data_IF_065437248537
#
_entry.id   IF_065437248537
#
_cell.length_a   1.000
_cell.length_b   1.000
_cell.length_c   1.000
_cell.angle_alpha   90.00
_cell.angle_beta   90.00
_cell.angle_gamma   90.00
#
_symmetry.space_group_name_H-M   'P 1'
#
loop_
_entity.id
_entity.type
_entity.pdbx_description
1 polymer ?
#
# COMPACT_ATOMS: atom_id res chain seq x y z
N UNK A 1 22.84 -32.29 63.46
CA UNK A 1 23.42 -30.73 63.14
C UNK A 1 24.40 -30.76 61.74
N UNK A 2 24.72 -29.84 61.14
CA UNK A 2 25.53 -29.58 60.42
C UNK A 2 24.80 -29.66 58.72
N UNK A 3 24.16 -28.40 57.96
CA UNK A 3 25.16 -27.77 56.98
C UNK A 3 25.14 -27.89 56.13
N UNK A 4 25.13 -27.60 54.85
CA UNK A 4 24.95 -26.75 53.78
C UNK A 4 25.55 -27.46 52.69
N UNK A 5 25.12 -27.98 51.39
CA UNK A 5 26.09 -27.20 50.29
C UNK A 5 25.04 -27.20 48.85
N UNK A 6 24.50 -26.62 48.24
CA UNK A 6 23.99 -25.87 46.99
C UNK A 6 25.05 -25.52 45.93
N UNK A 7 25.27 -26.12 44.92
CA UNK A 7 25.92 -25.82 43.86
C UNK A 7 24.93 -24.30 42.82
N UNK A 8 25.88 -23.38 42.89
CA UNK A 8 25.72 -22.42 42.02
C UNK A 8 25.00 -22.21 40.73
N UNK A 9 23.88 -21.39 40.52
CA UNK A 9 23.28 -21.05 38.93
C UNK A 9 25.05 -20.32 38.28
N UNK A 10 24.90 -20.36 37.06
CA UNK A 10 26.20 -19.59 36.04
C UNK A 10 25.25 -18.20 36.16
N UNK A 11 26.24 -17.22 35.68
CA UNK A 11 26.23 -15.57 36.01
C UNK A 11 26.07 -15.43 34.55
N UNK A 12 24.73 -14.55 34.04
CA UNK A 12 24.95 -13.14 33.45
C UNK A 12 24.73 -13.48 31.77
N UNK A 13 23.42 -13.73 31.52
CA UNK A 13 22.95 -12.77 30.23
C UNK A 13 22.95 -11.65 30.32
N UNK A 14 24.12 -10.65 29.92
CA UNK A 14 23.71 -9.42 29.90
C UNK A 14 22.71 -8.95 28.64
N UNK A 15 21.57 -8.14 29.12
CA UNK A 15 20.50 -7.49 29.20
C UNK A 15 21.95 -6.44 28.30
N UNK A 16 21.49 -6.61 27.22
CA UNK A 16 21.51 -4.66 25.95
C UNK A 16 20.43 -4.41 26.12
N UNK A 17 20.64 -3.66 26.76
CA UNK A 17 19.74 -2.03 27.43
C UNK A 17 19.63 -1.34 26.06
N UNK A 18 19.35 -1.29 24.66
CA UNK A 18 18.83 -0.47 23.34
C UNK A 18 18.74 0.56 24.38
N UNK A 19 20.12 1.82 24.03
CA UNK A 19 19.51 3.04 24.60
C UNK A 19 19.56 4.10 22.91
N UNK A 20 18.53 4.71 24.01
CA UNK A 20 18.36 5.96 23.93
C UNK A 20 17.58 6.39 22.27
N UNK A 21 16.31 5.44 22.26
CA UNK A 21 15.38 6.57 21.38
C UNK A 21 15.49 8.02 21.73
N UNK A 22 15.56 8.79 20.59
CA UNK A 22 15.44 9.81 21.00
C UNK A 22 14.01 10.74 20.67
N UNK A 23 13.64 11.59 21.52
CA UNK A 23 12.51 11.86 21.42
C UNK A 23 11.80 12.43 20.27
N UNK A 24 11.54 11.68 19.06
CA UNK A 24 11.31 12.13 18.08
C UNK A 24 9.86 12.71 18.49
N UNK A 25 9.57 14.00 17.97
CA UNK A 25 8.81 15.32 18.07
C UNK A 25 6.76 14.61 18.41
N UNK A 26 5.94 14.86 18.81
CA UNK A 26 4.86 14.15 18.82
C UNK A 26 4.48 14.80 17.12
N UNK A 27 3.81 13.39 16.62
CA UNK A 27 3.11 14.09 15.37
C UNK A 27 2.09 15.11 15.47
N UNK A 28 2.30 16.27 14.94
CA UNK A 28 1.73 17.31 14.47
C UNK A 28 -0.05 16.58 13.95
N UNK A 29 -1.42 16.92 15.03
CA UNK A 29 -3.10 16.69 14.48
C UNK A 29 -2.92 16.63 13.31
N UNK A 30 -4.31 16.15 12.59
CA UNK A 30 -4.26 16.27 11.37
C UNK A 30 -5.35 15.63 10.78
N UNK A 31 -6.27 15.72 9.74
CA UNK A 31 -6.94 14.81 9.47
C UNK A 31 -6.75 13.92 7.73
N UNK A 32 -7.87 12.93 7.15
CA UNK A 32 -7.45 12.76 5.96
C UNK A 32 -7.16 13.54 4.98
N UNK A 33 -7.32 15.17 4.56
CA UNK A 33 -6.79 15.46 3.26
C UNK A 33 -5.45 16.33 3.64
N UNK A 34 -4.75 15.92 4.74
CA UNK A 34 -3.60 16.58 4.95
C UNK A 34 -2.30 15.17 4.40
N UNK A 35 -2.82 14.44 3.95
CA UNK A 35 -2.33 12.59 3.79
C UNK A 35 -1.88 12.97 1.92
N UNK A 36 -2.63 13.95 1.00
CA UNK A 36 -2.99 14.23 -0.17
C UNK A 36 -2.42 15.62 -0.59
N UNK A 37 -1.75 15.55 -1.54
CA UNK A 37 -1.43 17.15 -2.06
C UNK A 37 -3.17 17.43 -3.16
N UNK A 38 -3.40 16.63 -3.65
CA UNK A 38 -4.76 17.05 -4.45
C UNK A 38 -6.00 17.31 -3.23
N UNK A 39 -5.91 16.70 -2.02
CA UNK A 39 -6.82 16.65 -1.22
C UNK A 39 -7.09 18.55 -0.28
N UNK A 40 -5.48 18.75 0.15
CA UNK A 40 -4.43 19.84 0.79
C UNK A 40 -4.78 21.09 0.10
N UNK A 41 -5.83 21.19 -1.41
CA UNK A 41 -5.43 22.07 -2.36
C UNK A 41 -4.12 23.14 -2.53
N UNK A 42 -2.93 22.21 -2.06
CA UNK A 42 -1.32 23.20 -1.99
C UNK A 42 -0.72 22.42 -3.89
N UNK A 43 -0.03 23.62 -3.78
CA UNK A 43 0.36 23.97 -4.99
C UNK A 43 1.71 22.71 -4.80
N UNK A 44 1.67 21.79 -6.07
CA UNK A 44 2.99 20.43 -6.53
C UNK A 44 4.49 21.69 -6.43
N UNK A 45 5.26 22.37 -5.69
CA UNK A 45 6.60 22.96 -6.08
C UNK A 45 7.62 21.70 -6.65
N UNK A 46 8.09 22.18 -7.49
CA UNK A 46 9.53 21.63 -7.65
C UNK A 46 10.12 20.82 -6.71
N UNK A 47 10.45 19.86 -6.80
CA UNK A 47 11.61 18.65 -5.67
C UNK A 47 12.49 19.57 -6.03
N UNK A 48 13.70 19.35 -4.91
CA UNK A 48 15.00 20.21 -4.81
C UNK A 48 15.86 19.28 -5.84
N UNK A 49 16.94 19.71 -5.82
CA UNK A 49 17.61 19.70 -7.10
C UNK A 49 18.59 18.28 -6.94
N UNK A 50 18.81 17.65 -5.87
CA UNK A 50 19.47 16.56 -4.87
C UNK A 50 18.71 15.55 -5.42
N UNK A 51 17.61 15.19 -5.94
CA UNK A 51 16.60 14.33 -6.68
C UNK A 51 16.84 14.50 -7.72
N UNK A 52 17.44 15.00 -9.13
CA UNK A 52 17.76 15.19 -9.72
C UNK A 52 18.94 14.21 -9.69
N UNK A 53 19.92 15.15 -9.04
CA UNK A 53 21.13 13.78 -8.90
C UNK A 53 21.02 12.74 -8.58
N UNK A 54 20.15 12.31 -7.60
CA UNK A 54 19.36 10.61 -7.52
C UNK A 54 19.52 10.23 -8.25
N UNK A 55 18.12 10.52 -9.05
CA UNK A 55 18.54 9.71 -10.15
C UNK A 55 19.77 9.55 -11.49
N UNK A 56 20.32 10.43 -11.70
CA UNK A 56 21.44 10.14 -12.31
C UNK A 56 22.63 9.16 -11.59
N UNK A 57 22.44 9.48 -10.49
CA UNK A 57 23.39 8.15 -9.45
C UNK A 57 22.32 6.57 -9.63
N UNK A 58 21.47 6.88 -9.83
CA UNK A 58 20.44 5.62 -10.17
C UNK A 58 20.61 4.88 -11.35
N UNK A 59 20.56 5.42 -11.94
CA UNK A 59 20.92 4.94 -13.59
C UNK A 59 22.68 4.80 -13.95
N UNK A 60 22.79 5.54 -13.48
CA UNK A 60 24.96 5.82 -13.63
C UNK A 60 25.25 4.34 -13.97
N UNK A 61 25.77 3.84 -14.70
CA UNK A 61 26.83 3.03 -15.39
C UNK A 61 25.06 1.89 -15.51
N UNK A 62 24.00 1.91 -16.12
CA UNK A 62 23.33 0.89 -16.00
C UNK A 62 22.08 1.23 -16.96
N UNK A 63 22.89 2.43 -17.87
CA UNK A 63 21.43 3.28 -18.66
C UNK A 63 21.20 1.91 -19.75
N UNK A 64 22.16 1.17 -19.83
CA UNK A 64 21.28 0.05 -21.13
C UNK A 64 20.58 -0.47 -20.64
N UNK A 65 20.82 -1.62 -19.22
CA UNK A 65 19.66 -2.31 -18.71
C UNK A 65 18.35 -2.23 -18.14
N UNK A 66 18.64 -0.13 -18.14
CA UNK A 66 16.94 0.58 -17.63
C UNK A 66 16.32 0.30 -18.82
N UNK A 67 17.09 1.21 -19.48
CA UNK A 67 16.17 1.26 -20.96
C UNK A 67 15.75 0.16 -21.60
N UNK A 68 16.66 -1.47 -21.50
CA UNK A 68 16.25 -2.15 -22.04
C UNK A 68 14.95 -2.89 -21.09
N UNK A 69 14.91 -2.88 -20.05
CA UNK A 69 14.08 -2.89 -19.13
C UNK A 69 12.71 -2.26 -19.20
N UNK A 70 12.89 -1.02 -19.42
CA UNK A 70 11.93 -0.27 -20.21
C UNK A 70 10.60 -0.58 -21.36
N UNK A 71 11.42 -1.33 -21.66
CA UNK A 71 11.20 -1.31 -23.24
C UNK A 71 10.03 -2.78 -22.91
N UNK A 72 10.69 -4.03 -22.17
CA UNK A 72 10.03 -5.13 -21.84
C UNK A 72 8.66 -4.58 -20.68
N UNK A 73 8.94 -3.81 -19.63
CA UNK A 73 7.94 -3.07 -19.07
C UNK A 73 6.51 -3.08 -19.57
N UNK A 74 6.90 -2.09 -20.66
CA UNK A 74 5.29 -1.29 -21.39
C UNK A 74 5.23 -2.36 -22.50
N UNK A 75 5.52 -3.41 -22.78
CA UNK A 75 5.03 -4.07 -23.81
C UNK A 75 3.97 -4.82 -22.33
N UNK A 76 4.92 -5.66 -21.43
CA UNK A 76 4.28 -6.17 -20.41
C UNK A 76 2.87 -5.48 -20.05
N UNK A 77 2.43 -4.19 -19.56
CA UNK A 77 1.69 -3.23 -19.46
C UNK A 77 0.59 -3.68 -20.69
N UNK A 78 0.72 -3.39 -21.55
CA UNK A 78 -0.10 -2.87 -22.65
C UNK A 78 -1.03 -4.17 -22.71
N UNK A 79 -0.19 -5.73 -22.53
CA UNK A 79 -1.17 -6.65 -22.61
C UNK A 79 -1.65 -7.17 -21.37
N UNK A 80 -1.29 -6.84 -19.88
CA UNK A 80 -1.55 -6.77 -18.75
C UNK A 80 -3.12 -5.83 -18.80
N UNK A 81 -2.97 -5.01 -19.20
CA UNK A 81 -4.47 -3.76 -19.04
C UNK A 81 -5.18 -4.28 -20.20
N UNK A 82 -5.10 -4.95 -20.88
CA UNK A 82 -6.42 -5.52 -21.53
C UNK A 82 -6.66 -6.67 -21.03
N UNK A 83 -6.30 -7.36 -20.39
CA UNK A 83 -6.82 -8.69 -19.18
C UNK A 83 -7.36 -7.90 -17.98
N UNK A 84 -6.98 -6.95 -17.77
CA UNK A 84 -7.46 -6.00 -16.56
C UNK A 84 -9.09 -5.08 -16.96
N UNK A 85 -8.85 -5.19 -17.96
CA UNK A 85 -9.81 -3.95 -18.25
C UNK A 85 -10.96 -4.71 -18.89
N UNK A 86 -10.86 -6.21 -19.72
CA UNK A 86 -11.62 -6.90 -20.24
C UNK A 86 -12.33 -7.94 -18.83
N UNK A 87 -11.66 -7.63 -17.75
CA UNK A 87 -12.02 -8.71 -16.85
C UNK A 87 -13.05 -7.86 -15.48
N UNK A 88 -12.29 -6.70 -15.77
CA UNK A 88 -13.21 -5.52 -14.94
C UNK A 88 -12.83 -6.02 -13.47
N UNK A 89 -14.32 -6.48 -12.55
CA UNK A 89 -14.02 -6.49 -11.15
C UNK A 89 -13.78 -8.11 -10.73
N UNK A 90 -14.32 -8.92 -11.95
CA UNK A 90 -13.70 -10.66 -11.95
C UNK A 90 -12.30 -10.80 -12.27
N UNK A 91 -11.01 -9.55 -12.11
CA UNK A 91 -9.68 -9.93 -11.87
C UNK A 91 -9.59 -10.21 -10.79
N UNK A 92 -10.26 -9.71 -9.32
CA UNK A 92 -9.88 -9.87 -7.92
C UNK A 92 -10.09 -11.52 -7.56
N UNK A 93 -9.19 -12.15 -7.01
CA UNK A 93 -9.45 -13.47 -6.83
C UNK A 93 -10.85 -13.05 -5.59
N UNK A 94 -11.50 -14.00 -5.59
CA UNK A 94 -12.36 -14.50 -4.30
C UNK A 94 -12.30 -15.70 -3.71
N UNK A 95 -12.34 -15.92 -2.42
CA UNK A 95 -12.16 -16.94 -1.55
C UNK A 95 -12.96 -17.15 -0.49
N UNK A 96 -13.76 -17.79 -0.11
CA UNK A 96 -14.73 -17.89 0.88
C UNK A 96 -14.00 -18.52 2.31
N UNK A 97 -14.03 -17.84 3.17
CA UNK A 97 -13.46 -18.13 4.58
C UNK A 97 -13.99 -19.68 4.76
N UNK A 98 -14.50 -20.58 4.71
CA UNK A 98 -14.95 -21.78 4.88
C UNK A 98 -13.78 -22.46 3.76
N UNK A 99 -13.66 -22.11 2.97
CA UNK A 99 -12.53 -22.87 2.52
C UNK A 99 -11.47 -22.34 2.25
N UNK A 100 -11.15 -21.14 3.56
CA UNK A 100 -9.91 -20.15 3.36
C UNK A 100 -8.41 -21.04 3.44
N UNK A 101 -8.18 -22.13 3.82
CA UNK A 101 -6.37 -22.86 3.73
C UNK A 101 -6.71 -23.04 2.19
N UNK A 102 -7.56 -24.05 1.78
CA UNK A 102 -7.61 -24.42 0.19
C UNK A 102 -7.54 -23.63 -1.03
N UNK A 103 -8.39 -22.33 -0.69
CA UNK A 103 -8.87 -21.58 -1.52
C UNK A 103 -7.79 -20.55 -1.46
N UNK A 104 -7.48 -20.38 -0.90
CA UNK A 104 -6.09 -19.49 -0.97
C UNK A 104 -4.40 -20.06 -1.23
N UNK A 105 -4.59 -21.36 -1.11
CA UNK A 105 -2.86 -21.72 -1.72
C UNK A 105 -3.80 -22.22 -2.87
N UNK A 106 -5.11 -22.50 -3.68
CA UNK A 106 -5.24 -22.93 -5.22
C UNK A 106 -5.04 -21.95 -6.13
N UNK A 107 -5.57 -20.29 -5.29
CA UNK A 107 -5.50 -19.31 -6.20
C UNK A 107 -4.08 -18.27 -5.80
N UNK A 108 -3.08 -18.47 -4.99
CA UNK A 108 -2.23 -18.52 -4.43
C UNK A 108 -1.44 -17.18 -5.52
N UNK A 109 -0.86 -17.93 -6.79
CA UNK A 109 -0.36 -17.11 -8.03
C UNK A 109 -1.11 -15.86 -8.35
N UNK A 110 -2.60 -16.32 -8.63
CA UNK A 110 -3.29 -15.35 -9.36
C UNK A 110 -3.37 -13.95 -8.22
N UNK A 111 -3.31 -14.14 -6.89
CA UNK A 111 -3.02 -13.55 -5.75
C UNK A 111 -2.30 -12.68 -5.30
N UNK A 112 -1.03 -13.31 -5.62
CA UNK A 112 0.33 -12.23 -5.93
C UNK A 112 0.66 -12.23 -7.19
N UNK A 113 -0.03 -12.11 -8.15
CA UNK A 113 -0.03 -11.10 -9.38
C UNK A 113 -0.87 -10.24 -9.43
N UNK A 114 -2.14 -10.19 -8.83
CA UNK A 114 -2.89 -8.92 -8.82
C UNK A 114 -2.73 -8.69 -7.03
N UNK A 115 -2.08 -8.64 -6.30
CA UNK A 115 -1.70 -8.20 -5.22
C UNK A 115 -3.24 -7.41 -4.20
N UNK A 116 -4.38 -8.18 -4.55
CA UNK A 116 -5.40 -7.84 -4.28
C UNK A 116 -6.22 -9.52 -3.72
N UNK A 117 -7.34 -9.71 -3.20
CA UNK A 117 -8.07 -10.65 -2.36
C UNK A 117 -9.92 -10.34 -1.87
N UNK A 118 -10.10 -10.87 -1.67
CA UNK A 118 -11.62 -10.93 -1.64
C UNK A 118 -11.47 -12.26 -0.48
N UNK A 119 -11.54 -12.18 0.32
CA UNK A 119 -12.30 -13.23 1.27
C UNK A 119 -13.84 -13.02 1.94
N UNK A 120 -14.82 -13.83 2.08
CA UNK A 120 -16.10 -13.77 1.42
C UNK A 120 -16.69 -14.40 3.28
N UNK A 121 -17.54 -14.03 3.88
CA UNK A 121 -18.17 -14.20 5.35
C UNK A 121 -17.03 -14.59 6.09
N UNK A 122 -15.89 -13.65 6.35
CA UNK A 122 -14.91 -14.00 7.72
C UNK A 122 -15.81 -13.96 8.78
N UNK A 123 -16.75 -12.70 9.22
CA UNK A 123 -17.79 -12.22 10.08
C UNK A 123 -18.86 -12.56 9.61
N UNK A 124 -19.78 -13.53 10.59
CA UNK A 124 -21.00 -13.91 10.39
C UNK A 124 -21.66 -12.52 9.58
N UNK A 125 -22.44 -12.95 8.58
CA UNK A 125 -23.18 -11.24 8.21
C UNK A 125 -23.93 -10.32 9.13
N UNK A 126 -24.83 -10.95 10.01
CA UNK A 126 -25.61 -10.79 11.25
C UNK A 126 -24.94 -9.83 12.05
N UNK A 127 -24.15 -10.29 12.45
CA UNK A 127 -22.43 -9.73 13.62
C UNK A 127 -22.25 -8.43 13.20
N UNK A 128 -21.84 -8.62 11.62
CA UNK A 128 -20.69 -7.74 11.12
C UNK A 128 -21.30 -6.60 10.47
N UNK A 129 -23.00 -6.86 10.66
CA UNK A 129 -24.01 -5.91 10.39
C UNK A 129 -24.47 -5.44 11.84
N UNK A 130 -24.75 -5.80 12.60
CA UNK A 130 -24.59 -5.35 13.84
C UNK A 130 -23.66 -4.32 14.51
N UNK A 131 -22.48 -4.61 14.00
CA UNK A 131 -21.34 -3.77 14.43
C UNK A 131 -21.62 -2.47 14.27
N UNK A 132 -21.93 -2.17 12.44
CA UNK A 132 -22.58 -0.45 11.78
C UNK A 132 -23.53 0.24 13.02
N UNK A 133 -24.63 -0.88 13.75
CA UNK A 133 -25.61 -0.47 14.66
C UNK A 133 -24.90 0.37 15.62
N UNK A 134 -24.07 -0.18 16.44
CA UNK A 134 -23.20 -0.08 17.23
C UNK A 134 -22.86 1.15 17.29
N UNK A 135 -21.78 1.10 16.25
CA UNK A 135 -21.22 2.45 15.98
C UNK A 135 -21.96 3.46 15.63
N UNK A 136 -22.95 3.85 15.01
CA UNK A 136 -23.89 4.88 14.83
C UNK A 136 -24.39 4.98 16.03
N UNK A 137 -25.12 4.36 17.19
CA UNK A 137 -25.54 4.58 18.45
C UNK A 137 -24.69 4.95 19.14
N UNK A 138 -23.65 4.12 18.94
CA UNK A 138 -22.05 5.56 19.61
C UNK A 138 -21.89 6.55 19.25
N UNK A 139 -21.74 6.86 18.07
CA UNK A 139 -21.53 8.16 17.20
C UNK A 139 -22.61 9.19 17.93
N UNK A 140 -24.14 8.39 17.91
CA UNK A 140 -25.17 9.54 18.16
C UNK A 140 -25.27 9.49 19.45
N UNK A 141 -24.50 9.47 20.57
CA UNK A 141 -24.37 8.81 22.20
C UNK A 141 -23.05 10.16 22.29
N UNK A 142 -22.56 10.33 21.64
CA UNK A 142 -20.91 11.41 21.26
C UNK A 142 -20.92 12.06 20.30
N UNK A 143 -21.58 13.19 20.04
CA UNK A 143 -21.93 14.22 19.49
C UNK A 143 -20.32 15.53 18.80
N UNK A 144 -19.52 14.61 19.44
CA UNK A 144 -18.30 15.77 19.77
C UNK A 144 -17.15 14.63 19.29
N UNK A 145 -18.16 13.51 18.54
CA UNK A 145 -17.29 12.45 17.77
C UNK A 145 -16.38 13.10 16.43
N UNK A 146 -15.24 13.07 15.90
CA UNK A 146 -14.28 14.29 15.17
C UNK A 146 -14.90 13.55 13.64
N UNK A 147 -15.43 13.59 13.01
CA UNK A 147 -15.51 13.41 11.36
C UNK A 147 -14.96 14.05 10.33
N UNK A 148 -14.82 13.53 9.16
CA UNK A 148 -15.01 13.97 7.73
C UNK A 148 -15.65 13.36 6.84
N UNK A 149 -16.00 14.98 6.23
CA UNK A 149 -16.05 16.20 6.40
C UNK A 149 -17.25 16.50 7.11
N UNK A 150 -16.72 17.99 7.86
CA UNK A 150 -17.88 18.15 8.83
C UNK A 150 -19.33 18.23 8.68
N UNK A 151 -19.59 18.52 7.56
CA UNK A 151 -20.92 19.11 6.75
C UNK A 151 -21.73 17.37 6.68
N UNK A 152 -20.70 16.49 6.29
CA UNK A 152 -21.11 15.38 5.67
C UNK A 152 -20.37 14.17 6.15
N UNK A 153 -20.73 13.95 7.55
CA UNK A 153 -19.32 13.05 7.91
C UNK A 153 -19.66 11.84 7.49
N UNK A 154 -18.36 11.39 6.83
CA UNK A 154 -18.29 9.69 6.32
C UNK A 154 -16.65 9.00 6.86
N UNK A 155 -15.89 9.91 7.24
CA UNK A 155 -14.81 9.56 7.81
C UNK A 155 -14.62 9.48 8.90
N UNK A 156 -15.09 8.97 9.78
CA UNK A 156 -14.55 8.80 11.67
C UNK A 156 -13.72 8.58 12.31
N UNK A 157 -12.77 9.43 12.88
CA UNK A 157 -12.11 9.67 13.97
C UNK A 157 -12.32 8.79 14.92
N UNK A 158 -12.70 7.58 15.07
CA UNK A 158 -12.62 6.54 15.57
C UNK A 158 -12.05 5.47 15.95
N UNK A 159 -11.53 4.95 17.05
CA UNK A 159 -10.02 4.21 17.16
C UNK A 159 -10.71 2.83 18.40
N UNK A 160 -11.27 3.13 19.11
CA UNK A 160 -11.51 2.46 20.17
C UNK A 160 -13.21 1.73 20.42
N UNK A 161 -13.91 1.96 19.72
CA UNK A 161 -15.31 1.34 19.63
C UNK A 161 -15.36 -0.09 20.23
N UNK A 162 -16.41 -0.42 20.62
CA UNK A 162 -16.33 -1.98 21.14
C UNK A 162 -16.39 -2.47 19.68
N UNK A 163 -17.04 -2.48 18.73
CA UNK A 163 -17.29 -3.09 17.36
C UNK A 163 -15.90 -3.19 16.84
N UNK A 164 -14.94 -1.77 16.57
CA UNK A 164 -13.54 -2.06 16.24
C UNK A 164 -12.88 -3.34 17.07
N UNK A 165 -12.81 -2.73 18.08
CA UNK A 165 -11.73 -3.91 19.09
C UNK A 165 -12.56 -4.93 19.05
N UNK A 166 -13.50 -5.43 19.04
CA UNK A 166 -14.65 -6.96 18.27
C UNK A 166 -14.15 -7.81 16.85
N UNK A 167 -14.18 -6.76 15.92
CA UNK A 167 -13.70 -7.15 14.54
C UNK A 167 -12.15 -7.60 14.98
N UNK A 168 -11.59 -6.58 15.32
CA UNK A 168 -10.16 -6.78 15.30
C UNK A 168 -9.83 -7.93 16.11
N UNK A 169 -10.21 -8.30 17.21
CA UNK A 169 -9.80 -9.82 18.04
C UNK A 169 -10.64 -10.54 17.48
N UNK A 170 -11.32 -10.64 16.52
CA UNK A 170 -12.48 -11.57 16.00
C UNK A 170 -11.69 -13.23 15.69
N UNK A 171 -11.58 -14.14 16.31
CA UNK A 171 -10.66 -15.30 15.86
C UNK A 171 -10.68 -15.78 14.24
N UNK A 172 -12.25 -15.29 13.61
CA UNK A 172 -11.89 -15.40 11.70
C UNK A 172 -10.76 -14.97 10.92
N UNK A 173 -10.77 -13.40 11.86
CA UNK A 173 -10.48 -12.45 10.99
C UNK A 173 -8.85 -12.36 11.40
N UNK A 174 -8.02 -12.76 12.86
CA UNK A 174 -6.82 -13.07 12.93
C UNK A 174 -6.55 -14.15 12.37
N UNK A 175 -6.94 -15.38 11.92
CA UNK A 175 -7.18 -16.56 10.87
C UNK A 175 -6.76 -16.08 9.41
N UNK A 176 -7.73 -15.09 9.49
CA UNK A 176 -7.46 -14.81 7.88
C UNK A 176 -6.20 -13.75 7.54
N UNK A 177 -5.76 -13.23 8.81
CA UNK A 177 -4.48 -12.41 8.50
C UNK A 177 -3.62 -12.88 8.75
N UNK A 178 -3.23 -13.91 9.61
CA UNK A 178 -2.11 -15.33 9.82
C UNK A 178 -2.11 -15.67 7.96
N UNK A 179 -3.31 -15.77 7.81
CA UNK A 179 -3.03 -17.05 6.18
C UNK A 179 -2.86 -16.32 5.56
N UNK A 180 -2.84 -15.40 5.18
CA UNK A 180 -2.05 -13.88 4.03
C UNK A 180 -1.01 -13.80 4.38
N UNK A 181 -0.70 -13.59 5.66
CA UNK A 181 0.34 -13.54 6.06
C UNK A 181 1.51 -14.17 5.85
N UNK A 182 1.32 -15.06 6.69
CA UNK A 182 2.40 -16.76 6.45
C UNK A 182 2.42 -17.24 5.17
N UNK A 183 1.32 -17.12 4.34
CA UNK A 183 1.92 -18.01 3.37
C UNK A 183 2.19 -17.08 1.57
N UNK A 184 1.44 -16.04 1.76
CA UNK A 184 2.05 -15.22 0.51
C UNK A 184 3.34 -14.48 0.59
N UNK A 185 3.61 -14.49 2.15
CA UNK A 185 4.68 -13.18 2.11
C UNK A 185 5.85 -14.27 2.63
N UNK A 186 7.38 -13.93 2.51
CA UNK A 186 8.31 -14.43 2.96
C UNK A 186 9.45 -13.26 3.48
N UNK A 187 10.66 -13.91 4.16
CA UNK A 187 11.68 -13.27 3.93
C UNK A 187 12.98 -13.92 3.46
N UNK A 188 13.35 -13.18 2.74
CA UNK A 188 15.00 -13.71 1.69
C UNK A 188 16.18 -13.74 2.79
N UNK A 189 16.39 -12.97 4.12
CA UNK A 189 16.83 -13.09 5.10
C UNK A 189 16.26 -13.55 6.04
N UNK A 190 17.14 -14.90 6.37
CA UNK A 190 16.78 -15.17 7.59
C UNK A 190 16.53 -14.97 9.14
N UNK A 191 18.03 -13.70 8.96
CA UNK A 191 18.08 -13.09 10.47
C UNK A 191 16.91 -11.71 10.54
N UNK A 192 16.19 -11.50 9.43
CA UNK A 192 15.12 -10.07 9.48
C UNK A 192 14.23 -10.26 10.89
N UNK A 193 14.53 -9.47 10.91
CA UNK A 193 13.49 -9.72 12.77
C UNK A 193 11.89 -9.31 12.58
N UNK A 194 11.52 -10.15 11.71
CA UNK A 194 10.18 -10.29 11.62
C UNK A 194 9.04 -11.24 11.83
N UNK A 195 8.13 -11.19 12.34
CA UNK A 195 7.29 -12.35 12.18
C UNK A 195 6.50 -12.15 11.44
N UNK A 196 6.28 -12.99 10.64
CA UNK A 196 5.22 -13.26 8.98
C UNK A 196 3.68 -14.36 9.70
N UNK A 197 3.51 -14.80 10.87
CA UNK A 197 2.51 -15.54 11.52
C UNK A 197 1.69 -15.02 12.54
N UNK A 198 2.62 -14.04 13.32
CA UNK A 198 1.79 -12.95 14.68
C UNK A 198 0.78 -11.64 13.75
N UNK A 199 -0.22 -11.47 13.38
CA UNK A 199 -0.61 -10.27 13.21
C UNK A 199 -0.55 -9.38 14.41
N UNK A 200 -0.50 -8.34 13.89
CA UNK A 200 -0.70 -7.17 15.19
C UNK A 200 -1.79 -5.87 14.63
N UNK A 201 -2.48 -5.78 15.95
CA UNK A 201 -3.39 -4.79 15.80
C UNK A 201 -2.58 -3.33 15.63
N UNK A 202 -3.23 -2.76 14.20
CA UNK A 202 -2.92 -1.58 13.96
C UNK A 202 -4.23 -0.62 14.20
N UNK A 203 -4.55 0.51 15.21
CA UNK A 203 -5.88 0.88 15.49
C UNK A 203 -6.17 2.12 14.40
N UNK A 204 -7.51 1.74 13.25
CA UNK A 204 -6.91 2.68 12.43
C UNK A 204 -8.19 3.25 12.53
N UNK A 205 -9.17 4.32 11.39
CA UNK A 205 -10.10 4.96 11.75
C UNK A 205 -11.73 3.95 10.77
N UNK A 206 -12.80 4.34 11.01
CA UNK A 206 -13.65 3.75 10.16
C UNK A 206 -14.69 4.09 9.23
N UNK A 207 -15.28 3.89 7.95
CA UNK A 207 -16.16 4.57 7.12
C UNK A 207 -17.08 4.46 6.93
N UNK A 208 -18.11 4.98 6.97
CA UNK A 208 -19.62 5.03 6.84
C UNK A 208 -20.40 6.22 5.76
N UNK A 209 -20.12 5.61 4.43
CA UNK A 209 -20.83 6.89 3.33
C UNK A 209 -22.54 6.41 2.79
N UNK A 210 -23.01 7.72 2.61
CA UNK A 210 -24.31 7.55 2.75
C UNK A 210 -24.53 7.43 1.04
N UNK A 211 -25.46 6.87 0.95
CA UNK A 211 -25.89 7.09 -0.83
C UNK A 211 -26.40 8.45 -1.54
N UNK A 212 -25.87 8.62 -2.74
CA UNK A 212 -25.66 9.44 -3.78
C UNK A 212 -24.97 10.68 -3.33
N UNK A 213 -23.87 10.45 -2.17
CA UNK A 213 -22.76 11.25 -1.86
C UNK A 213 -21.62 11.10 -3.10
N UNK A 214 -21.05 12.52 -3.45
CA UNK A 214 -19.97 12.54 -4.45
C UNK A 214 -18.84 13.66 -3.59
N UNK A 215 -18.57 14.00 -2.15
CA UNK A 215 -18.29 15.18 -1.74
C UNK A 215 -16.47 14.72 -1.52
N UNK A 216 -16.38 13.02 -1.36
CA UNK A 216 -14.89 12.59 -1.23
C UNK A 216 -14.56 11.49 -2.00
N UNK A 217 -14.66 11.94 -2.98
CA UNK A 217 -12.91 10.76 -4.00
C UNK A 217 -11.88 11.27 -3.81
N UNK A 218 -11.23 9.77 -3.78
CA UNK A 218 -9.12 9.76 -3.19
C UNK A 218 -9.00 9.79 -5.16
N UNK A 219 -8.03 10.46 -5.38
CA UNK A 219 -7.52 9.42 -7.21
C UNK A 219 -7.00 8.34 -6.47
N UNK A 220 -6.47 8.05 -7.46
CA UNK A 220 -5.39 6.38 -7.65
C UNK A 220 -4.39 6.86 -6.67
N UNK A 221 -3.57 6.30 -5.91
CA UNK A 221 -2.54 6.81 -4.43
C UNK A 221 -1.84 5.05 -4.18
N UNK A 222 -0.70 5.53 -3.46
CA UNK A 222 -0.16 4.34 -3.04
C UNK A 222 0.38 5.13 -1.52
N UNK A 223 -0.11 4.60 -0.40
CA UNK A 223 0.20 4.73 0.80
C UNK A 223 1.72 4.32 0.86
N UNK A 224 2.21 4.84 2.38
CA UNK A 224 3.40 4.05 3.18
C UNK A 224 4.44 4.43 2.30
N UNK A 225 4.78 6.27 1.98
CA UNK A 225 6.00 6.91 1.89
C UNK A 225 5.78 7.43 0.35
N UNK A 226 6.28 8.26 -0.38
CA UNK A 226 6.18 8.54 -1.26
C UNK A 226 7.68 9.08 -2.25
N UNK A 227 8.21 9.89 -1.85
CA UNK A 227 9.60 10.13 -2.56
C UNK A 227 10.53 9.17 -2.15
N UNK A 228 10.65 8.70 -0.57
CA UNK A 228 11.09 7.65 -0.14
C UNK A 228 11.51 6.65 -0.69
N UNK A 229 10.45 6.40 -1.46
CA UNK A 229 10.71 4.87 -2.89
C UNK A 229 12.25 4.96 -3.17
N UNK A 230 12.63 6.44 -3.58
CA UNK A 230 13.70 6.27 -4.72
C UNK A 230 15.30 6.39 -3.89
N UNK A 231 15.13 7.47 -2.19
CA UNK A 231 16.06 7.63 -1.68
C UNK A 231 16.82 6.62 -0.94
N UNK A 232 17.70 6.49 -0.49
CA UNK A 232 19.14 5.62 0.14
C UNK A 232 19.06 5.51 1.47
N UNK A 233 17.90 6.34 2.06
CA UNK A 233 17.72 6.58 3.45
C UNK A 233 15.81 6.25 3.43
N UNK A 234 15.50 6.43 2.48
CA UNK A 234 14.04 5.68 2.73
C UNK A 234 14.28 3.87 2.30
N UNK A 235 13.42 3.89 1.11
CA UNK A 235 13.24 1.79 0.77
C UNK A 235 14.00 1.60 0.25
N UNK A 236 15.63 2.40 0.27
CA UNK A 236 16.76 2.25 -0.20
C UNK A 236 17.25 1.48 1.18
N UNK A 237 17.20 1.98 2.22
CA UNK A 237 18.02 0.85 3.13
C UNK A 237 17.88 -0.07 3.28
N UNK A 238 16.92 -0.71 2.99
CA UNK A 238 16.68 -2.44 2.69
C UNK A 238 16.58 -2.64 1.46
N UNK A 239 16.91 -1.75 0.10
CA UNK A 239 17.19 -2.39 -1.17
C UNK A 239 16.14 -2.35 -1.46
N UNK A 240 14.67 -2.61 -1.10
CA UNK A 240 13.57 -3.50 -1.32
C UNK A 240 13.23 -3.03 -3.16
N UNK A 241 13.47 -2.24 -3.93
CA UNK A 241 13.53 -1.84 -5.56
C UNK A 241 14.43 -1.87 -6.34
N UNK A 242 15.81 -2.38 -5.66
CA UNK A 242 17.06 -2.53 -6.16
C UNK A 242 16.71 -3.06 -7.04
N UNK A 243 16.25 -4.21 -7.55
CA UNK A 243 15.97 -4.96 -8.53
C UNK A 243 15.48 -4.31 -9.71
N UNK A 244 14.69 -3.18 -9.41
CA UNK A 244 14.00 -2.18 -11.08
C UNK A 244 14.96 -1.47 -10.98
N UNK A 245 15.81 -0.59 -10.10
CA UNK A 245 16.97 0.05 -10.57
C UNK A 245 17.93 0.03 -11.32
N UNK A 246 18.35 -2.09 -11.09
CA UNK A 246 19.21 -2.85 -11.76
C UNK A 246 18.14 -2.93 -12.84
N UNK A 247 17.67 -2.85 -13.38
CA UNK A 247 17.03 -2.76 -14.63
C UNK A 247 16.42 -4.16 -14.91
N UNK A 248 15.92 -4.63 -13.84
CA UNK A 248 15.66 -6.62 -13.71
C UNK A 248 14.61 -6.67 -13.07
N UNK A 249 13.30 -5.74 -13.20
CA UNK A 249 11.76 -5.84 -12.51
C UNK A 249 11.56 -7.31 -12.32
N UNK A 250 11.99 -7.82 -13.35
CA UNK A 250 11.41 -9.28 -13.20
C UNK A 250 11.62 -10.02 -12.51
N UNK A 251 12.99 -9.81 -11.82
CA UNK A 251 13.38 -10.36 -10.54
C UNK A 251 13.04 -9.60 -9.33
N UNK A 252 12.22 -8.34 -9.45
CA UNK A 252 11.76 -7.66 -7.95
C UNK A 252 10.29 -8.80 -7.58
N UNK A 253 10.69 -8.86 -6.48
CA UNK A 253 9.81 -10.02 -5.93
C UNK A 253 9.28 -8.87 -4.55
N UNK A 254 7.82 -8.61 -5.22
CA UNK A 254 7.49 -7.89 -3.73
C UNK A 254 6.49 -8.72 -2.55
N UNK A 255 6.90 -9.95 -2.46
CA UNK A 255 6.68 -10.52 -1.85
C UNK A 255 7.31 -10.88 -0.36
N UNK A 256 8.38 -10.38 -0.68
CA UNK A 256 10.18 -10.29 0.25
C UNK A 256 9.56 -8.81 0.96
N UNK A 257 9.32 -9.26 2.81
CA UNK A 257 9.46 -8.56 3.50
C UNK A 257 10.89 -7.96 4.34
N UNK A 258 11.91 -8.60 3.45
CA UNK A 258 13.16 -8.19 4.38
C UNK A 258 13.45 -7.25 4.18
N UNK A 259 13.60 -6.11 3.24
CA UNK A 259 14.23 -5.26 2.71
C UNK A 259 13.10 -4.78 3.19
N UNK A 260 11.87 -4.59 3.48
CA UNK A 260 10.81 -3.30 4.15
C UNK A 260 10.95 -3.12 5.29
N UNK A 261 11.31 -4.16 6.38
CA UNK A 261 11.68 -4.09 7.72
C UNK A 261 13.06 -3.00 7.97
N UNK A 262 13.78 -2.76 7.17
CA UNK A 262 14.41 -1.51 7.32
C UNK A 262 14.13 -0.13 6.90
N UNK A 263 13.40 -0.42 5.73
CA UNK A 263 12.75 0.60 4.88
C UNK A 263 12.45 2.19 5.87
N UNK A 264 12.58 3.42 5.70
CA UNK A 264 11.64 4.21 5.96
C UNK A 264 10.81 5.08 5.51
N UNK A 265 9.50 4.85 5.60
CA UNK A 265 8.50 5.27 4.39
C UNK A 265 7.92 7.03 4.78
N UNK A 266 8.83 7.77 6.00
CA UNK A 266 8.27 8.88 6.70
C UNK A 266 9.75 9.78 6.61
N UNK A 267 10.40 10.30 5.69
CA UNK A 267 11.40 10.76 6.22
C UNK A 267 11.03 12.39 6.48
N UNK A 268 9.98 12.39 5.61
CA UNK A 268 9.79 14.09 5.79
C UNK A 268 8.24 14.28 6.91
N UNK A 269 8.40 13.82 8.13
CA UNK A 269 7.46 13.64 9.37
C UNK A 269 5.74 13.93 8.96
N UNK A 270 5.37 13.30 7.38
CA UNK A 270 4.00 13.10 7.13
C UNK A 270 2.97 12.78 7.87
N UNK A 271 2.02 13.65 7.64
CA UNK A 271 0.50 13.20 8.50
C UNK A 271 -0.02 11.73 7.93
N UNK A 272 0.35 11.59 6.61
CA UNK A 272 -0.51 10.71 6.66
C UNK A 272 0.54 9.12 6.23
N UNK A 273 2.13 9.35 7.12
CA UNK A 273 2.08 8.51 7.10
C UNK A 273 2.41 7.36 8.09
N UNK A 274 1.91 5.92 8.05
CA UNK A 274 2.13 4.74 8.83
C UNK A 274 3.08 4.79 9.88
N UNK A 275 2.96 4.47 10.70
CA UNK A 275 3.88 3.70 11.73
C UNK A 275 4.24 2.08 11.64
N UNK A 276 3.67 1.49 11.06
CA UNK A 276 3.75 0.22 10.77
C UNK A 276 3.64 -0.04 9.89
N UNK A 277 5.37 -1.33 9.48
CA UNK A 277 5.07 -1.44 8.07
C UNK A 277 3.35 -3.00 8.34
N UNK A 278 2.37 -2.32 7.14
CA UNK A 278 1.59 -2.94 6.95
C UNK A 278 1.67 -3.48 5.53
N UNK A 279 1.77 -5.58 5.46
CA UNK A 279 1.96 -6.15 4.60
C UNK A 279 0.54 -6.23 3.66
N UNK A 280 -0.28 -6.15 4.38
CA UNK A 280 -1.45 -5.89 3.44
C UNK A 280 -2.66 -4.83 4.41
N UNK A 281 -3.23 -3.77 3.33
CA UNK A 281 -3.97 -3.20 3.59
C UNK A 281 -5.16 -3.73 3.53
N UNK A 282 -6.33 -3.26 4.32
CA UNK A 282 -7.24 -4.27 3.90
C UNK A 282 -8.62 -3.35 4.96
N UNK A 283 -10.05 -3.47 4.86
CA UNK A 283 -10.99 -3.29 5.68
C UNK A 283 -12.04 -4.83 5.32
N UNK A 284 -12.87 -4.62 6.24
CA UNK A 284 -13.80 -5.63 6.69
C UNK A 284 -14.75 -4.72 6.27
N UNK A 285 -16.02 -5.18 5.79
CA UNK A 285 -17.40 -4.55 5.24
C UNK A 285 -18.66 -4.89 6.61
N UNK A 286 -19.53 -3.90 6.40
CA UNK A 286 -20.61 -4.00 7.56
C UNK A 286 -21.88 -3.31 6.64
N UNK A 287 -21.52 -3.40 5.36
CA UNK A 287 -23.03 -3.03 4.30
C UNK A 287 -22.80 -3.87 3.32
N UNK A 288 -23.92 -4.09 2.12
CA UNK A 288 -24.05 -4.61 1.38
C UNK A 288 -23.73 -4.08 0.31
N UNK A 289 -22.90 -3.69 -0.59
CA UNK A 289 -21.85 -2.77 -2.05
C UNK A 289 -21.63 -3.36 -2.68
N UNK A 290 -21.84 -2.84 -4.22
CA UNK A 290 -21.47 -3.71 -5.33
C UNK A 290 -20.72 -2.44 -6.01
N UNK A 291 -19.94 -2.94 -7.23
CA UNK A 291 -18.98 -2.00 -7.98
C UNK A 291 -20.80 -0.44 -8.25
N UNK A 292 -19.39 0.44 -8.35
CA UNK A 292 -20.29 2.02 -8.63
C UNK A 292 -21.30 2.26 -7.60
N UNK A 293 -21.12 1.53 -6.19
CA UNK A 293 -21.59 1.89 -5.17
C UNK A 293 -20.83 2.45 -4.16
N UNK A 294 -19.92 3.06 -4.53
CA UNK A 294 -18.86 3.64 -4.09
C UNK A 294 -18.50 2.98 -3.15
N UNK A 295 -17.90 1.99 -3.54
CA UNK A 295 -16.94 0.98 -3.31
C UNK A 295 -15.32 1.37 -3.28
N UNK A 296 -14.23 0.51 -2.83
CA UNK A 296 -12.72 0.92 -3.59
C UNK A 296 -12.54 0.46 -5.05
N UNK A 297 -11.44 1.29 -5.20
CA UNK A 297 -11.16 0.52 -6.93
C UNK A 297 -9.71 0.32 -6.33
N UNK A 298 -9.16 -0.43 -7.20
CA UNK A 298 -7.79 -0.97 -7.30
C UNK A 298 -7.44 -1.30 -8.42
N UNK A 299 -5.59 -0.92 -8.63
CA UNK A 299 -4.98 -1.07 -9.90
C UNK A 299 -4.40 -2.79 -9.68
N UNK A 300 -5.25 -4.07 -9.97
CA UNK A 300 -4.67 -4.67 -9.39
C UNK A 300 -3.47 -5.90 -10.59
N UNK A 301 -2.06 -4.46 -10.77
CA UNK A 301 -1.40 -4.98 -11.53
C UNK A 301 0.44 -4.94 -10.55
N UNK A 302 -0.08 -4.78 -9.52
CA UNK A 302 1.12 -4.19 -8.17
C UNK A 302 2.67 -4.23 -8.73
N UNK A 303 2.86 -5.46 -9.22
CA UNK A 303 4.34 -5.29 -9.39
C UNK A 303 4.93 -5.24 -11.00
N UNK A 304 3.99 -4.67 -11.43
CA UNK A 304 4.00 -3.63 -12.92
C UNK A 304 4.08 -2.42 -12.76
N UNK A 305 2.98 -1.58 -11.98
CA UNK A 305 2.80 -0.72 -11.35
C UNK A 305 3.69 -0.29 -10.76
N UNK A 306 4.70 -0.87 -9.75
CA UNK A 306 5.17 -0.23 -9.08
C UNK A 306 6.56 -0.31 -10.25
N UNK A 307 7.25 -1.09 -10.77
CA UNK A 307 8.33 -1.07 -11.24
C UNK A 307 8.08 0.45 -12.47
N UNK A 308 6.44 0.39 -13.29
CA UNK A 308 6.51 1.43 -13.88
C UNK A 308 6.50 3.09 -13.31
N UNK A 309 6.33 3.04 -11.68
CA UNK A 309 5.94 4.44 -11.18
C UNK A 309 7.84 4.32 -10.85
N UNK A 310 8.54 3.44 -10.29
CA UNK A 310 9.56 3.52 -10.04
C UNK A 310 10.40 4.33 -11.27
N UNK A 311 10.66 3.75 -12.39
CA UNK A 311 11.21 3.91 -13.54
C UNK A 311 11.05 5.32 -14.55
N UNK A 312 9.59 5.57 -14.45
CA UNK A 312 8.80 6.71 -15.14
C UNK A 312 9.75 7.82 -15.13
N UNK A 313 10.15 8.38 -14.09
CA UNK A 313 10.96 10.03 -13.79
C UNK A 313 12.03 9.98 -14.44
N UNK A 314 12.80 9.00 -14.73
CA UNK A 314 13.98 8.42 -15.64
C UNK A 314 13.53 8.34 -17.61
N UNK A 315 12.54 8.57 -17.70
CA UNK A 315 11.92 8.36 -19.30
C UNK A 315 11.41 9.70 -19.34
N UNK A 316 11.48 10.26 -20.74
CA UNK A 316 10.63 11.15 -21.00
C UNK A 316 9.76 10.85 -22.60
N UNK A 317 8.91 11.71 -23.19
CA UNK A 317 8.12 10.94 -24.90
C UNK A 317 9.28 11.73 -26.20
N UNK A 318 9.22 11.12 -26.60
CA UNK A 318 9.79 12.05 -28.20
C UNK A 318 8.78 12.85 -28.76
N UNK A 319 7.61 12.32 -28.57
CA UNK A 319 6.66 12.73 -29.27
C UNK A 319 5.17 13.08 -28.64
N UNK A 320 4.83 14.06 -28.74
CA UNK A 320 3.84 14.74 -28.11
C UNK A 320 2.49 13.73 -28.02
N UNK A 321 1.93 14.48 -25.95
CA UNK A 321 0.52 13.23 -26.34
C UNK A 321 -0.57 13.18 -26.82
N UNK A 322 -0.59 14.09 -27.93
CA UNK A 322 -1.61 13.77 -29.12
C UNK A 322 -1.27 12.48 -29.98
N UNK A 323 -0.87 12.41 -30.28
CA UNK A 323 0.04 11.65 -31.14
C UNK A 323 -0.70 10.20 -30.93
N UNK A 324 -1.16 9.38 -31.79
CA UNK A 324 -1.29 8.14 -31.94
C UNK A 324 -0.59 7.08 -31.28
N UNK A 325 0.33 7.29 -31.59
CA UNK A 325 1.69 6.64 -31.42
C UNK A 325 1.76 6.74 -29.85
N UNK A 326 1.77 7.68 -28.84
CA UNK A 326 2.29 8.22 -27.84
C UNK A 326 3.06 7.29 -26.81
N UNK A 327 1.86 5.83 -26.69
CA UNK A 327 2.12 5.20 -25.63
C UNK A 327 3.31 3.75 -26.30
N UNK A 328 4.20 3.81 -27.94
CA UNK A 328 4.42 3.21 -28.40
C UNK A 328 5.85 3.37 -27.53
N UNK A 329 6.24 1.64 -27.21
CA UNK A 329 7.50 1.76 -26.87
C UNK A 329 8.60 2.45 -27.44
N UNK A 330 8.65 2.81 -28.77
CA UNK A 330 10.28 3.76 -29.28
C UNK A 330 9.50 5.00 -29.39
N UNK A 331 8.64 5.83 -28.63
CA UNK A 331 8.17 7.14 -28.11
C UNK A 331 9.05 7.80 -26.95
N UNK A 332 9.45 6.13 -26.10
CA UNK A 332 10.21 7.01 -24.60
C UNK A 332 11.82 6.59 -25.09
N UNK A 333 12.11 7.44 -24.62
CA UNK A 333 13.73 7.21 -24.38
C UNK A 333 14.17 7.45 -22.63
N UNK A 334 15.05 7.08 -22.29
CA UNK A 334 16.10 7.47 -21.14
C UNK A 334 16.66 8.51 -21.01
N UNK A 335 16.52 9.21 -20.26
CA UNK A 335 16.57 10.84 -20.05
C UNK A 335 18.48 11.17 -19.89
N UNK A 336 19.32 12.01 -20.45
CA UNK A 336 20.27 11.89 -20.36
C UNK A 336 20.70 12.85 -19.10
N UNK A 337 21.79 12.89 -18.56
CA UNK A 337 22.15 13.62 -17.19
C UNK A 337 22.11 14.94 -17.62
N UNK A 338 22.24 15.85 -18.33
CA UNK A 338 22.06 17.11 -18.75
C UNK A 338 20.68 17.39 -18.99
N UNK A 339 19.40 16.58 -19.36
CA UNK A 339 18.35 16.95 -19.37
C UNK A 339 17.47 16.60 -18.08
N UNK A 340 17.98 15.90 -17.06
CA UNK A 340 17.30 15.41 -15.58
C UNK A 340 16.88 16.11 -15.21
N UNK A 341 15.46 16.60 -14.58
CA UNK A 341 15.06 17.47 -13.64
C UNK A 341 14.82 16.35 -12.50
N UNK A 342 14.46 17.38 -11.64
CA UNK A 342 14.03 16.79 -9.85
C UNK A 342 12.71 16.19 -9.94
N UNK A 343 11.72 16.00 -11.11
CA UNK A 343 10.58 15.45 -10.95
C UNK A 343 10.54 14.12 -10.79
N UNK A 344 9.20 13.52 -9.52
CA UNK A 344 9.03 12.22 -9.27
C UNK A 344 8.01 11.69 -9.92
N UNK A 345 7.15 12.36 -10.48
CA UNK A 345 5.71 12.27 -10.79
C UNK A 345 4.99 11.53 -10.20
N UNK A 346 4.46 12.51 -9.68
CA UNK A 346 3.29 12.70 -8.55
C UNK A 346 3.69 12.13 -7.17
N UNK A 347 4.87 12.13 -6.85
CA UNK A 347 5.78 12.16 -5.80
C UNK A 347 6.29 13.14 -5.13
N UNK A 348 5.22 13.57 -3.47
CA UNK A 348 6.02 14.54 -2.90
C UNK A 348 6.20 14.62 -1.38
N UNK A 349 7.03 14.79 -0.93
CA UNK A 349 7.20 15.10 0.70
C UNK A 349 6.32 15.31 1.76
N UNK A 350 5.88 13.87 2.55
CA UNK A 350 4.64 14.25 3.46
C UNK A 350 4.06 13.86 3.05
N UNK A 351 3.46 13.39 1.50
CA UNK A 351 2.25 13.29 1.08
C UNK A 351 2.11 11.44 0.88
N UNK A 352 1.11 10.90 0.50
CA UNK A 352 1.00 9.81 -0.27
C UNK A 352 1.24 10.01 -1.39
N UNK A 353 1.93 8.88 -2.90
CA UNK A 353 2.03 8.86 -3.86
C UNK A 353 1.23 8.90 -4.44
N UNK A 354 0.96 10.15 -5.31
CA UNK A 354 -0.82 10.24 -6.42
C UNK A 354 -0.22 9.93 -7.99
N UNK A 355 -1.00 9.16 -7.98
CA UNK A 355 -1.27 8.50 -9.82
C UNK A 355 -2.51 8.78 -10.24
N UNK A 356 -2.02 9.53 -11.63
CA UNK A 356 -3.10 10.01 -12.79
C UNK A 356 -2.70 9.71 -14.20
N UNK A 357 -3.70 9.84 -15.22
CA UNK A 357 -3.24 9.02 -16.45
C UNK A 357 -2.43 10.19 -17.35
N UNK A 358 -2.23 11.44 -16.70
CA UNK A 358 -1.23 12.62 -17.25
C UNK A 358 0.55 12.16 -17.01
N UNK A 359 0.63 11.78 -15.35
CA UNK A 359 1.65 11.51 -14.92
C UNK A 359 2.34 9.59 -15.29
N UNK A 360 1.24 9.03 -15.39
CA UNK A 360 1.42 7.83 -15.67
C UNK A 360 0.29 7.12 -16.81
N UNK A 361 0.62 7.72 -18.19
CA UNK A 361 -0.27 7.29 -19.31
C UNK A 361 -0.22 5.23 -19.69
N UNK A 362 0.72 4.86 -19.36
CA UNK A 362 0.72 3.43 -19.18
C UNK A 362 0.16 2.57 -18.78
N UNK A 363 -0.78 3.16 -17.46
CA UNK A 363 -1.05 2.37 -16.25
C UNK A 363 -2.59 2.41 -17.08
N UNK A 364 -3.20 3.20 -17.72
CA UNK A 364 -4.50 3.25 -18.42
C UNK A 364 -5.28 3.10 -17.41
N UNK A 365 -5.54 4.03 -16.81
CA UNK A 365 -6.12 4.37 -15.23
C UNK A 365 -7.59 4.12 -14.94
N UNK A 366 -8.05 4.81 -16.05
CA UNK A 366 -9.26 4.69 -16.51
C UNK A 366 -9.86 3.64 -16.73
N UNK A 367 -9.54 2.54 -17.44
CA UNK A 367 -9.57 1.30 -17.93
C UNK A 367 -9.00 0.19 -16.84
N UNK A 368 -8.23 0.23 -15.93
CA UNK A 368 -7.56 -0.52 -15.24
C UNK A 368 -7.95 -0.55 -13.83
N UNK A 369 -8.44 0.89 -12.73
CA UNK A 369 -8.88 0.91 -11.79
C UNK A 369 -10.15 -0.02 -11.55
N UNK A 370 -9.86 -1.09 -11.50
CA UNK A 370 -11.29 -2.25 -11.28
C UNK A 370 -12.30 -2.03 -9.79
N UNK A 371 -13.06 -1.35 -9.99
CA UNK A 371 -13.78 -1.82 -8.62
C UNK A 371 -13.52 -3.40 -7.93
N UNK A 372 -13.50 -3.37 -6.42
CA UNK A 372 -13.63 -4.34 -5.87
C UNK A 372 -15.29 -5.47 -6.20
N UNK A 373 -15.39 -7.17 -6.21
CA UNK A 373 -16.58 -7.38 -6.17
C UNK A 373 -17.89 -6.88 -5.62
N UNK A 374 -18.75 -7.35 -5.65
CA UNK A 374 -20.03 -7.15 -4.72
C UNK A 374 -19.46 -7.62 -3.35
N UNK A 375 -19.68 -6.69 -1.99
CA UNK A 375 -19.20 -7.54 -0.88
C UNK A 375 -20.49 -6.86 -0.14
N UNK A 376 -20.66 -7.60 0.73
CA UNK A 376 -21.44 -7.97 2.42
C UNK A 376 -21.21 -8.14 3.23
N UNK A 377 -21.96 -7.47 4.63
CA UNK A 377 -21.14 -7.55 5.58
C UNK A 377 -20.43 -8.67 5.88
N UNK A 378 -19.12 -8.72 6.80
CA UNK A 378 -18.40 -9.62 7.64
C UNK A 378 -17.27 -10.03 6.40
N UNK A 379 -17.23 -9.40 4.99
CA UNK A 379 -16.02 -10.22 3.80
C UNK A 379 -14.85 -8.93 4.24
N UNK A 380 -13.93 -9.57 3.71
CA UNK A 380 -12.59 -8.82 4.16
C UNK A 380 -11.70 -8.70 2.75
N UNK A 381 -12.14 -7.52 2.18
CA UNK A 381 -10.90 -7.15 1.26
C UNK A 381 -9.59 -6.74 1.65
N UNK A 382 -8.54 -7.21 1.03
CA UNK A 382 -7.06 -6.85 1.23
C UNK A 382 -5.87 -6.57 -0.30
N UNK A 383 -5.41 -5.31 0.25
CA UNK A 383 -4.35 -5.58 -1.06
C UNK A 383 -3.07 -5.00 -0.47
N UNK A 384 -2.23 -5.21 -1.63
CA UNK A 384 -0.51 -5.47 -0.85
C UNK A 384 -0.38 -4.05 -0.93
N UNK A 385 0.32 -3.31 0.28
CA UNK A 385 1.20 -2.27 0.62
C UNK A 385 1.38 -1.47 -0.62
N UNK A 386 2.06 -2.17 -1.87
CA UNK A 386 2.34 -1.04 -2.90
C UNK A 386 1.52 -0.72 -4.27
N UNK A 387 0.31 -1.43 -3.69
CA UNK A 387 -1.31 -1.48 -5.27
C UNK A 387 -1.46 0.08 -5.27
N UNK A 388 -1.96 0.38 -5.86
CA UNK A 388 -2.72 1.90 -6.22
C UNK A 388 -4.06 1.48 -6.24
#
# INVERSE_FOLDING_TARGET
MLRTCLPRAPKGLCRHMATAAGQRPAKKEGDISDAFTSLSGAKREPLPDRFRELKCELVRGREKEISASWGRLLRQLRKENEVVANKGPAVIPQVAYSDLDAGVDALKEEIRKRGAVVIKGVIPEAEARAYKDEVEEYVKKNPSTRAFPPDDPQVYELYWSAPQLKARAHPSFLRVQHRLMSLLWHSSCPDTPISLDQPLSYADRLRVRQPGDASFALGPHIDGGSVERWEREGYGRGGVYDRIFEGRWEDFDPWDASGRVAAVNNLYDGLGACSMFRMWQGWMSMSHTKPAEGTLLVNPLMKLSTAYLLLRPLFQARRSRVSANYLDEDNWELVGVDGMTSELQGATPGTGQECTDELHPHLDLERTMVHVPEIRPGDFVAWHCDSE
#
